data_IF_343204694781
#
_entry.id   IF_343204694781
#
_cell.length_a   1.000
_cell.length_b   1.000
_cell.length_c   1.000
_cell.angle_alpha   90.00
_cell.angle_beta   90.00
_cell.angle_gamma   90.00
#
_symmetry.space_group_name_H-M   'P 1'
#
loop_
_entity.id
_entity.type
_entity.pdbx_description
1 polymer ?
#
# COMPACT_ATOMS: atom_id res chain seq x y z
N UNK A 1 -3.56 -0.40 86.23
CA UNK A 1 -2.73 0.83 84.97
C UNK A 1 -3.12 -0.13 83.51
N UNK A 2 -3.56 0.61 82.44
CA UNK A 2 -4.12 0.55 81.28
C UNK A 2 -3.29 0.55 80.09
N UNK A 3 -2.87 -0.24 79.43
CA UNK A 3 -2.10 0.13 78.28
C UNK A 3 -2.85 0.27 76.97
N UNK A 4 -2.87 1.39 76.38
CA UNK A 4 -3.23 2.07 75.42
C UNK A 4 -2.49 1.45 73.97
N UNK A 5 -3.04 0.28 73.48
CA UNK A 5 -2.14 0.22 72.36
C UNK A 5 -2.66 1.33 70.95
N UNK A 6 -1.68 1.96 70.82
CA UNK A 6 -1.94 2.82 69.44
C UNK A 6 -1.98 1.91 68.13
N UNK A 7 -2.89 1.85 67.28
CA UNK A 7 -2.86 1.03 66.22
C UNK A 7 -1.82 1.93 65.11
N UNK A 8 -0.40 0.93 64.16
CA UNK A 8 0.27 1.43 64.02
C UNK A 8 -0.76 1.25 62.29
N UNK A 9 -1.14 2.74 61.95
CA UNK A 9 -1.16 2.81 60.52
C UNK A 9 -0.87 2.41 59.71
N UNK A 10 -0.41 1.30 58.85
CA UNK A 10 -0.09 0.52 57.67
C UNK A 10 -0.30 1.50 56.57
N UNK A 11 1.02 2.17 55.97
CA UNK A 11 0.94 2.79 55.27
C UNK A 11 1.27 2.08 53.74
N UNK A 12 0.02 1.83 53.59
CA UNK A 12 -0.12 0.45 51.94
C UNK A 12 0.73 1.92 51.24
N UNK A 13 2.19 1.08 50.85
CA UNK A 13 2.87 1.65 50.06
C UNK A 13 2.32 1.61 48.36
N UNK A 14 2.40 2.94 47.98
CA UNK A 14 1.92 3.09 46.37
C UNK A 14 2.78 2.40 45.37
N UNK A 15 3.38 1.59 45.59
CA UNK A 15 4.48 1.05 45.27
C UNK A 15 4.33 0.06 43.16
N UNK A 16 2.75 0.68 42.67
CA UNK A 16 2.40 0.23 41.69
C UNK A 16 2.14 1.46 40.75
N UNK A 17 1.56 2.59 41.29
CA UNK A 17 0.69 3.94 40.89
C UNK A 17 1.73 4.64 39.58
N UNK A 18 3.16 4.58 39.75
CA UNK A 18 4.01 4.43 39.03
C UNK A 18 4.02 3.86 37.52
N UNK A 19 3.69 2.33 38.02
CA UNK A 19 3.64 1.41 36.64
C UNK A 19 2.76 1.84 36.18
N UNK A 20 1.12 1.75 36.58
CA UNK A 20 0.11 1.92 36.00
C UNK A 20 0.30 3.46 34.89
N UNK A 21 0.81 4.56 35.55
CA UNK A 21 0.89 6.06 35.09
C UNK A 21 1.77 5.70 33.83
N UNK A 22 3.17 4.81 33.76
CA UNK A 22 3.42 4.94 32.45
C UNK A 22 3.03 4.20 31.75
N UNK A 23 2.68 2.90 32.08
CA UNK A 23 1.46 1.88 31.09
C UNK A 23 0.75 3.06 30.43
N UNK A 24 -0.14 3.86 31.03
CA UNK A 24 -1.15 4.58 30.27
C UNK A 24 -0.53 5.93 28.89
N UNK A 25 0.39 6.29 29.48
CA UNK A 25 1.14 7.09 28.45
C UNK A 25 1.82 6.55 27.37
N UNK A 26 2.82 5.53 27.68
CA UNK A 26 3.12 4.46 26.66
C UNK A 26 1.94 3.61 25.91
N UNK A 27 0.70 3.43 26.04
CA UNK A 27 -0.45 3.13 25.41
C UNK A 27 -0.42 3.65 24.22
N UNK A 28 -1.06 5.10 24.77
CA UNK A 28 -1.05 6.40 23.88
C UNK A 28 0.30 6.31 22.90
N UNK A 29 1.88 7.00 23.50
CA UNK A 29 2.48 6.85 22.87
C UNK A 29 2.99 5.50 21.22
N UNK A 30 2.54 4.46 21.62
CA UNK A 30 2.68 3.32 20.93
C UNK A 30 1.27 3.28 20.02
N UNK A 31 0.39 3.50 20.08
CA UNK A 31 -0.93 4.17 19.54
C UNK A 31 -0.60 5.10 18.07
N UNK A 32 0.47 6.17 18.74
CA UNK A 32 0.43 7.14 17.90
C UNK A 32 1.42 7.17 16.89
N UNK A 33 2.70 6.50 17.55
CA UNK A 33 3.72 5.35 16.66
C UNK A 33 3.21 4.84 15.52
N UNK A 34 2.21 3.67 15.94
CA UNK A 34 1.41 2.61 14.91
C UNK A 34 0.72 3.48 13.94
N UNK A 35 -0.15 4.42 14.24
CA UNK A 35 -0.68 5.59 13.52
C UNK A 35 0.37 5.93 12.20
N UNK A 36 1.38 6.52 13.10
CA UNK A 36 2.65 6.92 12.00
C UNK A 36 2.82 6.55 11.05
N UNK A 37 3.89 5.08 11.19
CA UNK A 37 4.27 3.95 10.81
C UNK A 37 3.33 3.44 10.03
N UNK A 38 1.90 3.17 10.18
CA UNK A 38 1.08 2.79 8.72
C UNK A 38 0.13 3.89 8.12
N UNK A 39 0.58 5.31 8.54
CA UNK A 39 0.18 6.04 7.21
C UNK A 39 1.67 6.20 6.59
N UNK A 40 2.69 5.64 6.75
CA UNK A 40 3.91 6.12 5.63
C UNK A 40 4.06 5.15 5.09
N UNK A 41 3.74 3.36 5.62
CA UNK A 41 3.22 2.67 4.74
C UNK A 41 2.25 2.58 3.61
N UNK A 42 1.19 3.52 4.07
CA UNK A 42 -0.28 4.06 2.80
C UNK A 42 1.00 5.11 1.80
N UNK A 43 1.26 5.71 2.35
CA UNK A 43 2.18 6.68 1.44
C UNK A 43 2.90 6.24 0.45
N UNK A 44 4.07 5.26 0.72
CA UNK A 44 4.85 4.19 0.47
C UNK A 44 4.28 3.72 -0.66
N UNK A 45 2.91 3.06 -0.40
CA UNK A 45 2.08 2.26 -1.64
C UNK A 45 1.84 2.92 -2.13
N UNK A 46 1.67 3.92 -2.30
CA UNK A 46 1.19 4.77 -3.55
C UNK A 46 2.13 5.15 -4.43
N UNK A 47 3.46 6.25 -3.90
CA UNK A 47 4.77 6.25 -4.54
C UNK A 47 4.94 4.78 -5.30
N UNK A 48 4.79 3.72 -5.02
CA UNK A 48 5.63 2.69 -5.26
C UNK A 48 4.09 2.19 -6.59
N UNK A 49 3.15 1.75 -6.42
CA UNK A 49 2.03 2.09 -7.53
C UNK A 49 2.23 2.92 -8.70
N UNK A 50 2.47 3.84 -8.53
CA UNK A 50 2.44 5.24 -9.66
C UNK A 50 4.12 4.86 -10.69
N UNK A 51 4.97 4.51 -9.93
CA UNK A 51 5.90 4.16 -10.81
C UNK A 51 5.83 2.78 -10.99
N UNK A 52 5.73 1.79 -10.41
CA UNK A 52 5.28 0.40 -10.80
C UNK A 52 3.95 0.40 -12.09
N UNK A 53 3.53 1.48 -12.67
CA UNK A 53 2.45 1.59 -13.40
C UNK A 53 2.86 2.43 -14.35
N UNK A 54 3.69 3.44 -14.16
CA UNK A 54 4.96 4.22 -15.11
C UNK A 54 5.84 2.55 -15.77
N UNK A 55 6.25 1.54 -15.30
CA UNK A 55 6.93 1.00 -15.81
C UNK A 55 6.10 0.01 -16.58
N UNK A 56 4.65 -0.34 -16.08
CA UNK A 56 3.90 -1.41 -16.73
C UNK A 56 3.59 -0.56 -17.78
N UNK A 57 3.24 1.01 -18.14
CA UNK A 57 2.93 1.83 -19.50
C UNK A 57 4.15 1.61 -20.45
N UNK A 58 5.24 1.69 -20.07
CA UNK A 58 6.17 1.39 -20.70
C UNK A 58 6.71 -0.19 -21.55
N UNK A 59 6.13 -0.78 -20.48
CA UNK A 59 6.63 -2.21 -21.59
C UNK A 59 5.09 -2.85 -22.53
N UNK A 60 3.85 -2.03 -21.97
CA UNK A 60 2.79 -2.16 -22.73
C UNK A 60 3.01 -1.51 -24.60
N UNK A 61 3.71 -0.09 -24.29
CA UNK A 61 3.43 0.40 -25.50
C UNK A 61 4.99 -0.18 -26.38
N UNK A 62 5.83 -1.57 -26.29
CA UNK A 62 7.13 -1.99 -26.63
C UNK A 62 6.41 -3.09 -27.20
N UNK A 63 6.06 -3.54 -26.01
CA UNK A 63 5.54 -5.34 -26.22
C UNK A 63 4.39 -5.48 -26.14
N UNK A 64 4.05 -6.68 -27.65
CA UNK A 64 2.47 -6.55 -27.32
C UNK A 64 2.22 -8.14 -26.53
N UNK A 65 1.82 -7.47 -25.00
CA UNK A 65 0.97 -8.17 -24.04
C UNK A 65 -0.07 -7.34 -23.74
N UNK A 66 -1.09 -8.51 -23.63
CA UNK A 66 -2.07 -8.27 -23.20
C UNK A 66 -2.33 -7.61 -21.39
N UNK A 67 -3.90 -7.08 -21.03
CA UNK A 67 -3.92 -6.63 -19.82
C UNK A 67 -3.02 -7.41 -18.87
N UNK A 68 -3.61 -8.61 -18.67
CA UNK A 68 -2.50 -9.97 -17.94
C UNK A 68 -1.32 -9.59 -17.65
N UNK A 69 -0.65 -9.85 -18.79
CA UNK A 69 0.80 -9.84 -19.13
C UNK A 69 1.33 -8.19 -18.24
N UNK A 70 0.79 -6.80 -18.60
CA UNK A 70 1.32 -5.94 -18.15
C UNK A 70 0.70 -5.99 -16.57
N UNK A 71 -0.26 -6.39 -16.19
CA UNK A 71 -0.53 -6.81 -14.68
C UNK A 71 0.13 -7.27 -13.95
N UNK A 72 0.59 -8.49 -14.54
CA UNK A 72 1.71 -9.70 -13.80
C UNK A 72 2.74 -8.91 -13.28
N UNK A 73 3.09 -7.57 -14.36
CA UNK A 73 4.41 -7.23 -13.89
C UNK A 73 4.58 -6.17 -12.93
N UNK A 74 2.98 -5.18 -12.80
CA UNK A 74 2.96 -4.57 -11.84
C UNK A 74 2.47 -4.84 -10.59
N UNK A 75 2.14 -6.19 -10.73
CA UNK A 75 1.74 -6.94 -9.27
C UNK A 75 2.97 -7.78 -8.94
N UNK A 76 4.25 -8.04 -9.85
CA UNK A 76 5.43 -8.38 -9.37
C UNK A 76 5.77 -7.33 -8.14
N UNK A 77 5.86 -5.96 -8.94
CA UNK A 77 6.89 -4.78 -7.96
C UNK A 77 5.35 -4.74 -6.87
N UNK A 78 4.68 -4.50 -6.72
CA UNK A 78 3.67 -4.06 -5.86
C UNK A 78 2.68 -5.34 -5.38
N UNK A 79 2.73 -6.73 -4.71
CA UNK A 79 1.93 -7.59 -4.77
C UNK A 79 0.26 -7.25 -4.11
N UNK A 80 0.47 -5.98 -3.60
CA UNK A 80 -0.81 -5.49 -2.85
C UNK A 80 -2.23 -5.59 -4.07
N UNK A 81 -1.72 -4.66 -5.03
CA UNK A 81 -2.34 -4.96 -6.14
C UNK A 81 -2.67 -6.26 -6.80
N UNK A 82 -4.35 -6.71 -7.27
CA UNK A 82 -4.67 -7.78 -8.08
C UNK A 82 -4.86 -7.30 -9.53
N UNK A 83 -4.47 -8.71 -10.34
CA UNK A 83 -5.06 -7.92 -11.57
C UNK A 83 -6.09 -7.69 -11.81
N UNK A 84 -7.04 -7.72 -11.23
CA UNK A 84 -8.40 -7.22 -11.34
C UNK A 84 -8.62 -5.72 -11.45
N UNK A 85 -7.40 -5.41 -10.67
CA UNK A 85 -7.71 -3.58 -10.12
C UNK A 85 -6.32 -2.49 -11.66
N UNK A 86 -6.04 -3.56 -12.55
CA UNK A 86 -4.88 -2.77 -13.67
C UNK A 86 -5.60 -2.98 -14.89
N UNK A 87 -6.06 -2.09 -15.35
CA UNK A 87 -6.74 -1.97 -16.45
C UNK A 87 -5.89 -1.32 -17.91
N UNK A 88 -5.88 -1.94 -18.71
CA UNK A 88 -4.80 -1.11 -19.91
C UNK A 88 -5.75 -1.28 -21.40
N UNK A 89 -5.99 -0.10 -21.79
CA UNK A 89 -6.47 0.52 -23.31
C UNK A 89 -6.19 0.23 -24.15
N UNK A 90 -5.82 0.57 -25.42
CA UNK A 90 -5.25 0.83 -26.72
C UNK A 90 -6.16 1.80 -27.03
N UNK A 91 -5.53 2.83 -27.81
CA UNK A 91 -6.64 3.78 -28.51
C UNK A 91 -5.70 4.48 -30.12
N UNK A 92 -6.77 4.20 -31.14
CA UNK A 92 -7.82 3.70 -31.40
C UNK A 92 -8.42 2.42 -30.83
N UNK A 93 -9.77 2.45 -30.21
CA UNK A 93 -10.24 1.42 -30.32
C UNK A 93 -9.99 -0.22 -31.11
N UNK A 94 -10.02 -0.97 -31.01
CA UNK A 94 -9.89 -2.13 -31.79
C UNK A 94 -8.67 -2.41 -32.67
N UNK A 95 -7.48 -1.05 -32.26
CA UNK A 95 -6.25 -1.18 -33.07
C UNK A 95 -5.38 -2.90 -32.90
N UNK A 96 -4.80 -2.57 -33.78
CA UNK A 96 -4.03 -4.02 -33.93
C UNK A 96 -2.55 -3.05 -33.58
N UNK A 97 -1.31 -4.53 -33.52
CA UNK A 97 0.20 -3.75 -33.26
C UNK A 97 0.64 -2.44 -34.11
N UNK A 98 -0.15 -2.42 -35.55
CA UNK A 98 0.34 -1.93 -36.26
C UNK A 98 -0.16 -0.19 -36.44
N UNK A 99 -1.45 -0.06 -35.54
CA UNK A 99 -2.44 0.98 -35.81
C UNK A 99 -2.80 1.98 -34.76
N UNK A 100 -2.21 1.27 -33.16
CA UNK A 100 -2.57 1.48 -32.04
C UNK A 100 -1.34 3.06 -31.75
N UNK A 101 -1.85 3.83 -31.41
CA UNK A 101 -1.20 5.13 -31.40
C UNK A 101 -0.33 5.15 -30.14
N UNK A 102 -2.01 5.14 -29.05
CA UNK A 102 -1.80 5.65 -27.23
C UNK A 102 -1.87 4.23 -26.87
N UNK A 103 -1.20 3.93 -25.34
CA UNK A 103 -1.88 2.81 -24.63
C UNK A 103 -1.61 3.49 -23.17
N UNK A 104 -3.09 3.67 -22.43
CA UNK A 104 -3.09 4.16 -21.63
C UNK A 104 -3.08 2.73 -20.40
N UNK A 105 -2.41 2.87 -19.21
CA UNK A 105 -2.86 1.84 -18.10
C UNK A 105 -3.10 2.42 -17.23
N UNK A 106 -4.66 2.18 -16.21
CA UNK A 106 -4.79 2.48 -15.28
C UNK A 106 -4.95 1.47 -14.17
N UNK A 107 -4.92 2.30 -12.90
CA UNK A 107 -5.50 1.21 -11.89
C UNK A 107 -6.38 1.82 -10.64
N UNK A 108 -7.47 0.75 -10.20
CA UNK A 108 -8.30 1.30 -9.64
C UNK A 108 -8.97 0.53 -8.82
N UNK A 109 -9.62 1.04 -7.79
CA UNK A 109 -10.38 0.12 -6.46
C UNK A 109 -9.49 -0.39 -5.34
N UNK A 110 -8.23 0.00 -5.42
CA UNK A 110 -6.92 -0.55 -3.90
C UNK A 110 -6.93 -0.36 -3.19
N UNK A 111 -7.30 -1.10 -1.99
CA UNK A 111 -7.88 -1.09 -0.59
C UNK A 111 -6.57 -1.46 0.02
N UNK A 112 -5.73 -0.92 1.07
CA UNK A 112 -4.54 -1.13 1.83
C UNK A 112 -5.39 -1.45 3.22
N UNK A 113 -5.93 -2.26 3.68
CA UNK A 113 -6.06 -2.78 4.99
C UNK A 113 -4.32 -2.51 5.94
N UNK A 114 -5.06 -1.28 7.07
CA UNK A 114 -4.48 -0.83 8.10
C UNK A 114 -4.41 -2.04 9.01
N UNK A 115 -3.17 -2.02 9.86
CA UNK A 115 -2.75 -3.48 10.91
C UNK A 115 -2.81 -2.62 12.15
N UNK A 116 -3.95 -1.45 12.74
CA UNK A 116 -4.33 -1.06 13.45
C UNK A 116 -4.99 -2.24 14.80
N UNK A 117 -4.40 -2.01 15.72
CA UNK A 117 -5.07 -3.22 16.90
C UNK A 117 -6.29 -3.00 17.03
N UNK A 118 -7.11 -2.34 17.37
CA UNK A 118 -8.26 -1.76 17.41
C UNK A 118 -9.44 -1.60 16.50
N UNK A 119 -8.70 -0.98 15.62
CA UNK A 119 -9.55 -0.60 14.70
C UNK A 119 -9.22 -0.74 13.30
N UNK A 120 -9.71 -1.61 12.51
CA UNK A 120 -10.18 -2.22 11.35
C UNK A 120 -10.39 -1.29 10.01
N UNK A 121 -9.32 0.18 9.98
CA UNK A 121 -9.34 0.95 8.92
C UNK A 121 -9.17 0.51 7.65
N UNK A 122 -9.80 0.48 6.30
CA UNK A 122 -9.35 0.24 5.16
C UNK A 122 -9.45 1.48 4.77
N UNK A 123 -8.19 2.11 3.88
CA UNK A 123 -8.09 3.31 3.28
C UNK A 123 -7.89 3.02 1.58
N UNK A 124 -8.99 3.18 0.50
CA UNK A 124 -9.03 3.07 -0.72
C UNK A 124 -8.21 4.38 -1.39
N UNK A 125 -7.29 3.88 -2.09
CA UNK A 125 -6.23 4.34 -3.07
C UNK A 125 -7.47 5.26 -4.29
N UNK A 126 -6.73 6.96 -4.29
CA UNK A 126 -7.58 7.29 -5.77
C UNK A 126 -6.78 6.25 -6.83
N UNK A 127 -7.77 6.77 -8.08
CA UNK A 127 -7.60 5.78 -9.21
C UNK A 127 -6.00 6.33 -10.04
N UNK A 128 -4.77 6.14 -10.43
CA UNK A 128 -4.18 6.70 -11.21
C UNK A 128 -4.35 6.29 -12.51
N UNK A 129 -3.82 6.54 -13.39
CA UNK A 129 -3.56 6.96 -14.92
C UNK A 129 -2.17 7.19 -15.86
N UNK A 130 -1.78 6.16 -16.30
CA UNK A 130 -0.72 6.66 -16.92
C UNK A 130 -0.56 6.35 -18.59
N UNK A 131 -0.49 7.53 -19.34
CA UNK A 131 -1.06 7.59 -21.05
C UNK A 131 0.41 7.74 -21.95
N UNK A 132 0.31 6.62 -22.23
CA UNK A 132 2.29 7.07 -23.57
C UNK A 132 1.52 6.11 -24.86
N UNK A 133 2.22 7.30 -26.28
CA UNK A 133 2.37 6.81 -27.04
C UNK A 133 2.96 5.47 -27.27
N UNK A 134 2.71 4.64 -28.54
CA UNK A 134 3.06 3.57 -29.07
C UNK A 134 4.38 3.68 -29.44
N UNK A 135 5.31 3.15 -28.96
CA UNK A 135 6.83 2.42 -29.48
C UNK A 135 6.93 1.36 -30.44
N UNK A 136 7.00 0.17 -30.44
CA UNK A 136 7.15 -0.83 -31.05
C UNK A 136 5.94 -1.61 -31.44
N UNK A 137 5.39 -1.88 -29.57
CA UNK A 137 4.02 -3.05 -29.69
C UNK A 137 4.51 -4.41 -30.38
N UNK A 138 5.82 -4.69 -30.52
CA UNK A 138 6.22 -6.18 -31.37
C UNK A 138 7.27 -6.84 -30.11
N UNK A 139 6.53 -8.16 -29.89
CA UNK A 139 6.97 -8.81 -28.73
C UNK A 139 7.81 -9.99 -29.57
N UNK A 140 8.18 -9.88 -31.07
CA UNK A 140 8.94 -10.60 -31.51
C UNK A 140 10.49 -10.45 -31.66
N UNK A 141 11.44 -9.80 -30.82
CA UNK A 141 12.26 -9.46 -30.62
C UNK A 141 13.50 -10.30 -29.29
N UNK A 142 12.08 -10.51 -28.54
CA UNK A 142 13.09 -11.74 -27.82
C UNK A 142 13.90 -11.15 -26.34
N UNK A 143 13.87 -9.81 -26.33
CA UNK A 143 14.65 -9.04 -25.55
C UNK A 143 13.58 -9.21 -23.96
N UNK A 144 14.42 -8.99 -23.16
CA UNK A 144 14.36 -9.57 -21.48
C UNK A 144 13.12 -8.49 -21.42
N UNK A 145 12.89 -7.26 -22.21
CA UNK A 145 11.78 -6.24 -21.86
C UNK A 145 10.42 -6.79 -21.88
N UNK A 146 10.62 -8.08 -22.81
CA UNK A 146 9.05 -8.38 -23.02
C UNK A 146 8.78 -9.56 -22.27
N UNK A 147 9.81 -10.22 -21.54
CA UNK A 147 9.80 -11.98 -20.66
C UNK A 147 9.16 -11.29 -19.17
#
# INVERSE_FOLDING_TARGET
>A
MNAHRIPLQRRHGQRGATVVEFALIASILIMLLTGIFEFGRVLFYWGTASEALRLGARTAIVCDINAAGVAKRVTKLLPLLKSANVSVNYSPSGCDVNSCTFVTVSVTNVTVKTMIPLVNVSITMPPFTTTLPRESLNSSTGGTACQ
#
